data_IF_358347342504
#
_entry.id   IF_358347342504
#
_cell.length_a   1.000
_cell.length_b   1.000
_cell.length_c   1.000
_cell.angle_alpha   90.00
_cell.angle_beta   90.00
_cell.angle_gamma   90.00
#
_symmetry.space_group_name_H-M   'P 1'
#
loop_
_entity.id
_entity.type
_entity.pdbx_description
1 polymer ?
#
# COMPACT_ATOMS: atom_id res chain seq x y z
N UNK A 1 9.12 -10.34 -65.20
CA UNK A 1 9.47 -9.22 -65.65
C UNK A 1 8.45 -8.35 -65.99
N UNK A 2 8.08 -7.01 -65.39
CA UNK A 2 8.69 -6.24 -64.30
C UNK A 2 7.80 -5.29 -63.90
N UNK A 3 8.44 -4.44 -63.08
CA UNK A 3 7.96 -3.36 -62.12
C UNK A 3 6.92 -3.11 -61.89
N UNK A 4 6.60 -3.53 -60.36
CA UNK A 4 6.14 -2.14 -59.17
C UNK A 4 6.51 -0.81 -59.91
N UNK A 5 5.38 0.14 -60.27
CA UNK A 5 5.21 1.21 -60.20
C UNK A 5 5.57 2.47 -58.66
N UNK A 6 6.37 3.40 -58.90
CA UNK A 6 6.52 3.97 -57.67
C UNK A 6 5.21 4.96 -57.32
N UNK A 7 4.67 4.59 -56.57
CA UNK A 7 3.51 5.52 -55.51
C UNK A 7 4.46 6.78 -55.60
N UNK A 8 3.42 7.64 -55.78
CA UNK A 8 3.74 8.96 -56.03
C UNK A 8 3.92 10.03 -54.93
N UNK A 9 5.39 9.33 -53.91
CA UNK A 9 6.17 10.00 -53.15
C UNK A 9 6.17 11.65 -53.04
N UNK A 10 5.42 12.62 -53.91
CA UNK A 10 5.33 13.94 -54.17
C UNK A 10 4.03 14.42 -53.64
N UNK A 11 3.52 13.29 -53.09
CA UNK A 11 1.61 14.09 -52.85
C UNK A 11 1.78 14.00 -50.86
N UNK A 12 2.71 12.82 -50.92
CA UNK A 12 2.87 12.63 -49.66
C UNK A 12 3.66 13.75 -48.82
N UNK A 13 5.08 14.03 -48.89
CA UNK A 13 5.71 15.09 -48.92
C UNK A 13 4.84 16.38 -48.47
N UNK A 14 4.31 17.22 -49.61
CA UNK A 14 4.02 18.09 -50.11
C UNK A 14 2.63 18.40 -49.15
N UNK A 15 2.21 17.23 -48.52
CA UNK A 15 1.14 17.38 -46.96
C UNK A 15 1.78 17.51 -45.66
N UNK A 16 2.90 16.90 -45.49
CA UNK A 16 3.52 17.08 -44.14
C UNK A 16 4.17 18.53 -44.05
N UNK A 17 4.81 18.92 -44.80
CA UNK A 17 5.52 20.11 -44.83
C UNK A 17 4.27 21.61 -44.94
N UNK A 18 3.26 21.08 -45.06
CA UNK A 18 2.19 21.79 -44.98
C UNK A 18 1.34 22.25 -43.59
N UNK A 19 1.65 21.69 -42.92
CA UNK A 19 1.72 21.29 -41.45
C UNK A 19 2.47 21.94 -40.51
N UNK A 20 3.63 21.86 -40.64
CA UNK A 20 4.76 22.64 -40.49
C UNK A 20 5.14 24.37 -40.25
N UNK A 21 4.45 24.15 -41.66
CA UNK A 21 4.77 25.94 -42.29
C UNK A 21 3.79 26.74 -41.47
N UNK A 22 3.00 26.33 -40.76
CA UNK A 22 1.26 27.74 -40.19
C UNK A 22 2.47 28.07 -39.05
N UNK A 23 2.72 29.51 -38.70
CA UNK A 23 2.86 30.62 -37.87
C UNK A 23 2.26 29.87 -36.28
N UNK A 24 0.57 28.96 -36.31
CA UNK A 24 0.56 28.77 -35.25
C UNK A 24 1.16 27.79 -34.25
N UNK A 25 1.91 27.21 -35.08
CA UNK A 25 3.08 25.89 -34.42
C UNK A 25 4.41 26.62 -33.54
N UNK A 26 4.84 27.51 -34.53
CA UNK A 26 6.07 28.13 -33.61
C UNK A 26 5.18 28.72 -32.40
N UNK A 27 4.28 29.57 -32.97
CA UNK A 27 3.60 29.75 -31.37
C UNK A 27 3.36 29.26 -30.44
N UNK A 28 2.65 28.11 -30.55
CA UNK A 28 2.44 26.54 -29.79
C UNK A 28 3.62 26.16 -29.14
N UNK A 29 4.69 25.88 -29.60
CA UNK A 29 5.87 25.62 -29.15
C UNK A 29 6.40 26.04 -28.82
N UNK A 30 6.36 28.03 -28.65
CA UNK A 30 7.18 29.00 -27.53
C UNK A 30 6.10 28.71 -26.94
N UNK A 31 4.91 29.17 -26.50
CA UNK A 31 3.97 28.76 -25.53
C UNK A 31 4.47 27.49 -24.46
N UNK A 32 4.26 26.49 -25.19
CA UNK A 32 4.89 25.69 -24.20
C UNK A 32 6.08 25.58 -23.79
N UNK A 33 6.79 26.00 -24.22
CA UNK A 33 8.37 25.85 -24.03
C UNK A 33 8.66 27.12 -22.72
N UNK A 34 7.68 28.38 -23.26
CA UNK A 34 7.66 29.57 -21.86
C UNK A 34 6.98 28.78 -20.77
N UNK A 35 5.90 27.89 -20.67
CA UNK A 35 4.97 27.47 -19.60
C UNK A 35 5.47 26.58 -19.07
N UNK A 36 6.46 25.44 -19.93
CA UNK A 36 7.65 24.75 -18.68
C UNK A 36 8.53 25.23 -18.11
N UNK A 37 9.13 26.67 -18.48
CA UNK A 37 9.93 27.55 -18.12
C UNK A 37 9.66 28.12 -16.81
N UNK A 38 7.73 28.00 -16.80
CA UNK A 38 7.27 29.19 -15.50
C UNK A 38 7.27 28.21 -14.62
N UNK A 39 7.11 26.86 -15.48
CA UNK A 39 6.86 25.42 -14.21
C UNK A 39 7.95 25.19 -13.29
N UNK A 40 9.15 25.20 -14.45
CA UNK A 40 10.41 24.89 -13.61
C UNK A 40 11.15 25.97 -12.76
N UNK A 41 10.67 27.05 -13.03
CA UNK A 41 11.30 28.34 -12.30
C UNK A 41 10.32 29.08 -10.82
N UNK A 42 8.78 28.04 -10.92
CA UNK A 42 7.82 27.75 -10.09
C UNK A 42 9.01 26.71 -9.17
N UNK A 43 8.94 25.68 -9.28
CA UNK A 43 10.24 24.33 -8.23
C UNK A 43 11.32 25.12 -8.18
N UNK A 44 11.94 25.96 -8.82
CA UNK A 44 13.27 26.20 -8.46
C UNK A 44 13.01 27.76 -7.65
N UNK A 45 11.92 28.56 -7.23
CA UNK A 45 11.92 29.38 -6.31
C UNK A 45 12.27 28.77 -4.82
N UNK A 46 13.21 29.92 -4.05
CA UNK A 46 13.56 29.63 -2.72
C UNK A 46 12.59 29.42 -1.90
N UNK A 47 11.26 29.39 -1.76
CA UNK A 47 10.38 28.93 -1.09
C UNK A 47 9.87 27.81 -1.26
N UNK A 48 9.66 26.91 -2.49
CA UNK A 48 9.73 25.72 -2.93
C UNK A 48 10.38 25.00 -2.71
N UNK A 49 12.14 25.17 -2.43
CA UNK A 49 12.97 24.51 -1.99
C UNK A 49 12.79 24.48 -0.33
N UNK A 50 12.46 25.55 0.83
CA UNK A 50 12.52 25.24 1.92
C UNK A 50 10.90 24.42 1.98
N UNK A 51 9.79 24.49 1.57
CA UNK A 51 8.53 23.52 1.36
C UNK A 51 8.75 22.17 1.09
N UNK A 52 9.79 21.98 0.00
CA UNK A 52 10.29 20.66 -0.14
C UNK A 52 11.26 19.78 1.41
N UNK A 53 12.04 20.92 1.35
CA UNK A 53 12.85 19.92 2.93
C UNK A 53 12.19 20.18 4.03
N UNK A 54 11.24 21.03 4.59
CA UNK A 54 10.61 20.79 5.71
C UNK A 54 9.38 19.56 5.28
N UNK A 55 8.73 19.18 4.02
CA UNK A 55 8.12 18.14 3.94
C UNK A 55 9.23 16.71 4.28
N UNK A 56 10.29 17.12 3.53
CA UNK A 56 11.32 15.91 3.73
C UNK A 56 11.62 15.58 4.75
N UNK A 57 11.68 16.30 5.94
CA UNK A 57 11.80 16.18 7.53
C UNK A 57 10.61 15.88 8.05
N UNK A 58 9.54 16.12 7.57
CA UNK A 58 8.89 15.67 8.40
C UNK A 58 8.06 14.16 7.96
N UNK A 59 8.50 13.71 6.62
CA UNK A 59 8.34 12.09 5.96
C UNK A 59 9.42 11.52 6.76
N UNK A 60 10.72 11.62 6.70
CA UNK A 60 11.65 11.12 7.66
C UNK A 60 11.68 11.16 8.87
N UNK A 61 10.81 11.76 9.86
CA UNK A 61 10.37 11.83 11.37
C UNK A 61 9.64 10.81 11.36
N UNK A 62 8.05 10.48 10.85
CA UNK A 62 7.29 10.01 10.64
C UNK A 62 7.77 8.48 10.54
N UNK A 63 8.61 8.11 9.18
CA UNK A 63 8.48 7.08 8.87
C UNK A 63 9.77 6.42 9.95
N UNK A 64 10.92 7.00 10.19
CA UNK A 64 11.58 6.63 11.08
C UNK A 64 11.03 6.39 12.57
N UNK A 65 9.82 7.48 12.81
CA UNK A 65 9.13 7.05 13.98
C UNK A 65 8.04 5.66 14.19
N UNK A 66 7.75 5.52 13.06
CA UNK A 66 6.95 4.37 12.44
C UNK A 66 7.76 3.05 12.46
N UNK A 67 9.24 3.02 12.13
CA UNK A 67 10.14 2.32 11.99
C UNK A 67 10.49 1.67 13.74
N UNK A 68 10.94 2.42 14.46
CA UNK A 68 11.79 2.19 15.49
C UNK A 68 10.28 1.77 16.22
N UNK A 69 9.17 2.12 16.28
CA UNK A 69 7.96 1.69 16.89
C UNK A 69 7.78 -0.14 16.03
N UNK A 70 7.43 0.17 14.88
CA UNK A 70 7.15 -1.60 15.22
C UNK A 70 8.00 -2.43 14.56
N UNK A 71 9.31 -2.08 14.50
CA UNK A 71 10.52 -2.98 14.74
C UNK A 71 10.51 -3.94 15.67
N UNK A 72 10.56 -2.83 17.06
CA UNK A 72 10.33 -4.69 18.37
C UNK A 72 9.32 -5.07 18.25
N UNK A 73 8.07 -4.22 17.81
CA UNK A 73 6.57 -5.05 17.65
C UNK A 73 6.78 -6.56 16.85
N UNK A 74 7.29 -6.22 15.34
CA UNK A 74 7.67 -7.50 14.81
C UNK A 74 8.85 -8.28 15.13
N UNK A 75 9.36 -8.17 15.61
CA UNK A 75 10.69 -9.18 15.92
C UNK A 75 9.66 -9.88 17.39
N UNK A 76 9.03 -9.37 18.42
CA UNK A 76 8.51 -9.28 19.15
C UNK A 76 7.40 -10.69 18.97
N UNK A 77 6.43 -9.96 18.25
CA UNK A 77 6.09 -10.83 17.14
C UNK A 77 6.12 -12.03 16.42
N UNK A 78 7.18 -12.19 15.80
CA UNK A 78 8.01 -12.93 15.02
C UNK A 78 8.69 -14.25 15.96
N UNK A 79 9.16 -14.01 17.32
CA UNK A 79 9.60 -14.40 18.39
C UNK A 79 7.99 -15.49 18.99
N UNK A 80 7.20 -15.02 19.21
CA UNK A 80 5.84 -15.55 19.74
C UNK A 80 5.32 -16.18 18.43
N UNK A 81 5.51 -16.24 17.35
CA UNK A 81 5.05 -17.10 16.15
C UNK A 81 5.93 -18.10 16.23
N UNK A 82 7.07 -17.80 16.97
CA UNK A 82 8.51 -19.46 16.79
C UNK A 82 7.78 -19.84 17.92
N UNK A 83 7.76 -19.57 18.88
CA UNK A 83 7.00 -20.60 19.65
C UNK A 83 5.74 -21.20 19.63
N UNK A 84 4.75 -20.25 19.40
CA UNK A 84 3.55 -20.88 18.78
C UNK A 84 3.75 -22.16 17.79
N UNK A 85 4.91 -22.05 16.75
CA UNK A 85 5.02 -22.84 15.51
C UNK A 85 5.75 -24.12 16.46
N UNK A 86 6.13 -24.22 17.49
CA UNK A 86 6.90 -25.39 18.10
C UNK A 86 6.06 -25.96 19.63
N UNK A 87 5.24 -24.96 20.13
CA UNK A 87 4.20 -25.54 20.58
C UNK A 87 2.65 -26.14 20.51
N UNK A 88 2.27 -25.55 18.89
CA UNK A 88 1.14 -26.16 18.34
C UNK A 88 1.51 -27.23 17.80
N UNK A 89 1.01 -28.43 17.70
CA UNK A 89 1.31 -29.43 16.31
C UNK A 89 0.04 -29.45 15.76
N UNK A 90 0.18 -29.90 14.58
CA UNK A 90 -0.65 -30.23 13.30
C UNK A 90 -2.18 -30.53 13.92
N UNK A 91 -1.80 -32.06 14.57
CA UNK A 91 -3.27 -32.51 15.09
C UNK A 91 -4.09 -32.12 16.13
N UNK A 92 -3.19 -31.01 17.45
CA UNK A 92 -3.89 -29.95 18.07
C UNK A 92 -4.90 -28.87 17.03
N UNK A 93 -4.12 -28.39 15.94
CA UNK A 93 -5.45 -27.87 15.26
C UNK A 93 -6.38 -28.01 14.47
N UNK A 94 -6.26 -29.37 14.23
CA UNK A 94 -7.30 -30.28 13.57
C UNK A 94 -7.98 -30.82 14.50
N UNK A 95 -7.86 -30.16 15.71
CA UNK A 95 -9.22 -31.44 16.79
C UNK A 95 -9.68 -30.09 17.27
N UNK A 96 -8.42 -29.26 17.58
CA UNK A 96 -9.79 -27.41 18.08
C UNK A 96 -10.19 -26.92 17.22
N UNK A 97 -9.81 -26.73 15.99
CA UNK A 97 -10.44 -25.81 14.89
C UNK A 97 -11.75 -26.58 14.18
N UNK A 98 -12.74 -25.95 14.29
CA UNK A 98 -13.68 -26.94 13.69
C UNK A 98 -13.74 -26.57 12.50
N UNK A 99 -14.28 -27.62 11.78
CA UNK A 99 -14.30 -27.85 10.28
C UNK A 99 -15.28 -27.33 9.72
N UNK A 100 -16.38 -26.43 10.38
CA UNK A 100 -17.34 -25.68 9.57
C UNK A 100 -17.06 -24.09 9.26
N UNK A 101 -17.07 -23.70 8.53
CA UNK A 101 -16.06 -22.56 7.99
C UNK A 101 -16.85 -21.47 8.65
N UNK A 102 -18.11 -20.86 8.93
CA UNK A 102 -18.94 -20.03 10.26
C UNK A 102 -17.73 -20.08 11.64
N UNK A 103 -17.64 -21.65 11.98
CA UNK A 103 -16.88 -21.73 13.60
C UNK A 103 -15.92 -21.54 13.25
N UNK A 104 -15.07 -22.04 12.60
CA UNK A 104 -13.67 -21.44 12.23
C UNK A 104 -13.92 -20.14 12.35
N UNK A 105 -14.48 -19.57 11.42
CA UNK A 105 -14.35 -17.94 11.09
C UNK A 105 -14.45 -17.15 12.89
N UNK A 106 -15.36 -17.89 13.83
CA UNK A 106 -15.49 -17.09 14.72
C UNK A 106 -14.04 -18.17 15.95
N UNK A 107 -13.96 -18.99 15.86
CA UNK A 107 -12.71 -19.32 16.25
C UNK A 107 -11.54 -18.45 16.23
N UNK A 108 -11.50 -18.37 14.88
CA UNK A 108 -10.45 -17.29 14.16
C UNK A 108 -10.71 -15.70 14.93
N UNK A 109 -11.71 -15.21 15.21
CA UNK A 109 -12.10 -14.03 15.45
C UNK A 109 -11.92 -13.70 17.27
N UNK A 110 -12.46 -14.71 17.96
CA UNK A 110 -11.91 -15.26 19.24
C UNK A 110 -10.31 -15.35 19.27
N UNK A 111 -9.57 -15.91 18.75
CA UNK A 111 -8.19 -15.91 18.21
C UNK A 111 -7.35 -14.28 18.15
N UNK A 112 -8.01 -13.75 17.32
CA UNK A 112 -7.89 -11.90 16.89
C UNK A 112 -7.83 -11.25 18.05
N UNK A 113 -8.78 -11.37 19.02
CA UNK A 113 -9.35 -10.60 19.76
C UNK A 113 -8.26 -11.19 21.56
N UNK A 114 -7.87 -12.22 21.62
CA UNK A 114 -7.01 -12.55 22.23
C UNK A 114 -5.97 -12.46 22.29
N UNK A 115 -5.21 -12.08 20.57
CA UNK A 115 -4.00 -11.83 19.67
C UNK A 115 -3.46 -10.11 19.51
N UNK A 116 -4.11 -9.68 20.07
CA UNK A 116 -4.61 -8.07 19.49
C UNK A 116 -2.73 -7.62 18.92
N UNK A 117 -2.27 -8.13 17.87
CA UNK A 117 -1.40 -7.72 17.05
C UNK A 117 -1.18 -6.69 15.94
N UNK A 118 -0.05 -5.61 16.10
CA UNK A 118 -0.39 -4.61 15.13
C UNK A 118 -0.83 -5.34 13.75
N UNK A 119 -1.10 -4.40 13.03
CA UNK A 119 -1.38 -4.95 11.15
C UNK A 119 -0.05 -5.71 10.39
N UNK A 120 1.62 -5.11 11.31
CA UNK A 120 2.10 -5.20 10.54
C UNK A 120 2.47 -6.74 11.35
N UNK A 121 2.46 -6.95 12.25
CA UNK A 121 2.56 -8.45 12.84
C UNK A 121 1.52 -9.53 12.63
N UNK A 122 0.48 -8.95 12.33
CA UNK A 122 -0.86 -10.56 12.00
C UNK A 122 -0.22 -11.55 11.09
N UNK A 123 0.19 -10.70 9.70
CA UNK A 123 0.70 -11.67 8.70
C UNK A 123 2.05 -12.66 8.86
N UNK A 124 3.55 -12.69 9.27
CA UNK A 124 4.33 -13.26 9.85
C UNK A 124 3.48 -14.24 10.87
N UNK A 125 2.86 -13.86 11.89
CA UNK A 125 1.96 -14.93 12.57
C UNK A 125 1.01 -15.93 12.17
N UNK A 126 0.02 -15.47 11.09
CA UNK A 126 -1.00 -16.19 10.54
C UNK A 126 -0.26 -17.09 8.95
N UNK A 127 1.04 -16.49 9.02
CA UNK A 127 1.60 -17.80 7.39
C UNK A 127 2.21 -18.34 8.26
N UNK A 128 2.80 -18.68 9.92
CA UNK A 128 3.40 -19.98 10.64
C UNK A 128 2.29 -20.33 11.03
N UNK A 129 1.40 -19.77 11.00
CA UNK A 129 -0.01 -20.89 11.66
C UNK A 129 -0.43 -21.47 9.95
N UNK A 130 -0.52 -21.29 9.36
CA UNK A 130 -1.01 -21.57 7.99
C UNK A 130 -0.26 -22.80 7.35
N UNK A 131 1.07 -22.99 7.67
CA UNK A 131 2.12 -23.75 7.99
C UNK A 131 2.19 -25.11 8.74
N UNK A 132 1.23 -24.96 9.32
CA UNK A 132 0.62 -26.28 10.55
C UNK A 132 -0.58 -26.47 10.05
N UNK A 133 -1.44 -26.31 8.83
CA UNK A 133 -2.39 -26.82 8.73
C UNK A 133 -3.78 -26.08 9.57
N UNK A 134 -3.52 -24.73 9.73
CA UNK A 134 -4.68 -23.77 9.88
C UNK A 134 -5.86 -23.45 8.95
N UNK A 135 -7.36 -23.69 9.01
CA UNK A 135 -7.34 -23.82 7.74
C UNK A 135 -7.88 -22.08 7.38
N UNK A 136 -8.06 -21.76 6.03
CA UNK A 136 -8.35 -20.80 5.57
C UNK A 136 -8.97 -19.61 5.89
N UNK A 137 -10.63 -20.15 6.29
CA UNK A 137 -11.33 -19.42 7.15
C UNK A 137 -10.92 -18.95 8.13
N UNK A 138 -10.46 -19.47 9.73
CA UNK A 138 -9.88 -19.08 10.63
C UNK A 138 -8.71 -18.16 10.47
N UNK A 139 -7.96 -17.98 9.25
CA UNK A 139 -6.45 -17.58 9.06
C UNK A 139 -6.77 -15.91 8.65
N UNK A 140 -8.08 -15.79 7.61
CA UNK A 140 -9.07 -14.62 7.41
C UNK A 140 -9.97 -14.01 8.42
N UNK A 141 -9.80 -14.70 8.78
CA UNK A 141 -10.75 -14.13 10.09
C UNK A 141 -9.73 -13.69 11.26
N UNK A 142 -9.01 -14.38 11.45
CA UNK A 142 -8.11 -13.69 12.34
C UNK A 142 -7.46 -12.01 12.13
N UNK A 143 -7.25 -12.25 10.87
CA UNK A 143 -6.80 -10.79 10.18
C UNK A 143 -7.62 -9.49 10.24
N UNK A 144 -8.91 -10.06 9.89
CA UNK A 144 -9.92 -9.37 9.78
C UNK A 144 -9.76 -8.96 11.40
N UNK A 145 -10.38 -9.85 11.97
CA UNK A 145 -10.58 -9.53 13.76
C UNK A 145 -9.11 -8.42 14.34
N UNK A 146 -7.88 -9.30 14.14
CA UNK A 146 -6.95 -8.27 14.87
C UNK A 146 -7.06 -6.65 14.42
N UNK A 147 -7.04 -6.01 13.91
CA UNK A 147 -7.96 -4.65 13.84
C UNK A 147 -9.20 -4.28 13.96
N UNK A 148 -10.52 -4.97 13.92
CA UNK A 148 -11.38 -4.63 14.10
C UNK A 148 -12.18 -4.66 15.81
N UNK A 149 -11.34 -5.86 16.22
CA UNK A 149 -11.94 -6.07 17.45
C UNK A 149 -10.53 -5.42 18.84
N UNK A 150 -9.94 -4.74 18.17
CA UNK A 150 -8.97 -4.49 18.64
C UNK A 150 -9.11 -3.70 20.03
N UNK A 151 -9.25 -3.92 21.35
CA UNK A 151 -9.58 -3.05 22.44
C UNK A 151 -8.86 -1.70 22.82
N UNK A 152 -7.32 -1.55 21.92
CA UNK A 152 -6.79 -0.28 21.86
C UNK A 152 -7.64 0.54 21.28
N UNK A 153 -7.82 0.02 20.47
CA UNK A 153 -8.20 0.84 18.83
C UNK A 153 -9.60 1.30 19.90
N UNK A 154 -10.83 0.44 20.35
CA UNK A 154 -11.61 0.60 20.82
C UNK A 154 -12.03 1.87 21.88
N UNK A 155 -10.67 1.59 22.23
CA UNK A 155 -10.37 2.65 23.77
C UNK A 155 -10.20 3.80 23.31
N UNK A 156 -9.00 3.70 22.34
CA UNK A 156 -8.71 5.15 21.53
C UNK A 156 -9.65 5.86 20.97
N UNK A 157 -10.30 5.26 20.13
CA UNK A 157 -11.50 5.58 19.65
C UNK A 157 -12.77 5.97 20.34
N UNK A 158 -12.85 5.45 21.43
CA UNK A 158 -13.72 5.62 22.86
C UNK A 158 -13.14 7.31 23.53
N UNK A 159 -11.93 7.42 23.54
CA UNK A 159 -11.32 8.52 24.60
C UNK A 159 -11.41 9.69 23.24
N UNK A 160 -11.27 9.29 21.71
CA UNK A 160 -11.25 10.60 20.97
C UNK A 160 -12.45 11.17 20.70
N UNK A 161 -13.22 10.19 20.37
CA UNK A 161 -15.39 10.81 20.08
C UNK A 161 -15.91 10.94 20.98
N UNK A 162 -15.88 10.18 22.11
CA UNK A 162 -16.27 10.12 23.67
C UNK A 162 -18.03 9.88 23.48
N UNK A 163 -19.04 9.66 24.35
CA UNK A 163 -19.80 9.48 24.02
C UNK A 163 -20.54 10.51 23.84
N UNK A 164 -20.38 11.50 22.75
CA UNK A 164 -21.02 12.67 21.97
C UNK A 164 -21.75 12.17 20.88
N UNK A 165 -23.11 12.85 20.41
CA UNK A 165 -23.60 12.83 19.51
C UNK A 165 -22.13 13.13 17.80
N UNK A 166 -22.16 12.12 17.04
CA UNK A 166 -21.35 12.52 16.43
C UNK A 166 -21.70 13.75 15.12
#
# INVERSE_FOLDING_TARGET
MDQTSPLPQAATERAENRWFGRPRWGIAAFLVFALLVVLASSINTPQARFFAAERFQTFVTIFLSLFIEAAPFLIAGSIVSGFIAVYVNEGMVERYIPNHPLLAALAGSGLGFIFPVCECGVVPVTRRLYGKGLPLPVGIAFLLAAPVINPVVIFSTYAAFGWGPV
#
